data_IF_713597903387
#
_entry.id   IF_713597903387
#
_cell.length_a   1.000
_cell.length_b   1.000
_cell.length_c   1.000
_cell.angle_alpha   90.00
_cell.angle_beta   90.00
_cell.angle_gamma   90.00
#
_symmetry.space_group_name_H-M   'P 1'
#
loop_
_entity.id
_entity.type
_entity.pdbx_description
1 polymer ?
#
# COMPACT_ATOMS: atom_id res chain seq x y z
N UNK A 1 -12.11 -27.29 -1.64
CA UNK A 1 -11.77 -25.94 -1.89
C UNK A 1 -11.96 -25.08 -2.73
N UNK A 2 -12.60 -23.59 -2.68
CA UNK A 2 -13.45 -23.15 -3.78
C UNK A 2 -12.33 -22.01 -3.46
N UNK A 3 -11.43 -21.45 -4.77
CA UNK A 3 -11.21 -20.23 -4.94
C UNK A 3 -12.01 -18.83 -6.30
N UNK A 4 -11.94 -18.09 -5.64
CA UNK A 4 -12.92 -17.18 -6.22
C UNK A 4 -11.41 -15.86 -6.98
N UNK A 5 -11.30 -15.46 -8.35
CA UNK A 5 -10.97 -14.62 -8.73
C UNK A 5 -11.99 -13.19 -9.19
N UNK A 6 -11.71 -11.83 -8.37
CA UNK A 6 -12.65 -11.06 -8.81
C UNK A 6 -12.40 -9.91 -8.94
N UNK A 7 -12.70 -8.34 -9.48
CA UNK A 7 -12.29 -7.46 -10.05
C UNK A 7 -12.68 -6.27 -9.86
N UNK A 8 -13.46 -5.12 -10.38
CA UNK A 8 -14.25 -4.21 -10.42
C UNK A 8 -13.80 -3.45 -9.01
N UNK A 9 -13.40 -3.63 -8.10
CA UNK A 9 -13.15 -2.71 -6.74
C UNK A 9 -11.69 -1.76 -7.06
N UNK A 10 -11.57 -2.55 -7.97
CA UNK A 10 -10.01 -1.57 -8.42
C UNK A 10 -8.79 -1.46 -7.09
N UNK A 11 -9.11 -2.50 -6.34
CA UNK A 11 -8.53 -3.01 -5.48
C UNK A 11 -8.00 -3.94 -5.01
N UNK A 12 -6.45 -4.24 -4.62
CA UNK A 12 -5.91 -5.65 -4.03
C UNK A 12 -6.73 -6.27 -3.05
N UNK A 13 -6.93 -7.34 -2.74
CA UNK A 13 -7.25 -7.69 -1.55
C UNK A 13 -7.16 -9.40 -1.07
N UNK A 14 -7.08 -10.03 -0.27
CA UNK A 14 -7.50 -11.35 -0.33
C UNK A 14 -8.46 -11.68 0.90
N UNK A 15 -9.20 -12.67 0.92
CA UNK A 15 -10.11 -13.07 1.95
C UNK A 15 -10.48 -14.46 1.82
N UNK A 16 -10.02 -14.91 3.22
CA UNK A 16 -10.91 -16.38 3.91
C UNK A 16 -12.01 -16.30 4.45
N UNK A 17 -12.84 -17.02 3.99
CA UNK A 17 -14.35 -16.77 4.74
C UNK A 17 -14.50 -17.23 5.78
N UNK A 18 -14.53 -16.47 6.74
CA UNK A 18 -14.42 -16.48 8.38
C UNK A 18 -15.08 -17.81 8.78
N UNK A 19 -16.56 -18.29 8.43
CA UNK A 19 -17.10 -19.70 8.47
C UNK A 19 -16.25 -20.97 7.64
N UNK A 20 -15.89 -20.67 6.62
CA UNK A 20 -15.63 -21.91 5.49
C UNK A 20 -14.28 -21.64 4.70
N UNK A 21 -13.20 -21.66 5.56
CA UNK A 21 -12.33 -21.42 5.38
C UNK A 21 -11.54 -21.94 4.10
N UNK A 22 -12.29 -23.33 3.78
CA UNK A 22 -12.26 -23.66 2.04
C UNK A 22 -12.12 -22.80 0.79
N UNK A 23 -12.87 -21.59 1.33
CA UNK A 23 -13.20 -20.93 0.31
C UNK A 23 -12.49 -19.41 0.65
N UNK A 24 -11.83 -19.05 -0.33
CA UNK A 24 -10.65 -18.45 -0.83
C UNK A 24 -11.26 -17.04 -1.73
N UNK A 25 -11.21 -16.08 -1.66
CA UNK A 25 -11.09 -14.62 -2.87
C UNK A 25 -10.02 -13.91 -2.82
N UNK A 26 -10.06 -13.54 -3.89
CA UNK A 26 -8.63 -12.90 -4.59
C UNK A 26 -9.10 -11.83 -5.16
N UNK A 27 -9.63 -10.68 -4.63
CA UNK A 27 -9.99 -9.53 -5.76
C UNK A 27 -8.69 -8.59 -6.31
N UNK A 28 -8.39 -9.05 -7.57
CA UNK A 28 -7.19 -8.20 -8.01
C UNK A 28 -7.78 -6.61 -8.46
N UNK A 29 -6.38 -6.10 -8.40
CA UNK A 29 -6.59 -4.60 -9.05
C UNK A 29 -6.74 -4.44 -10.65
N UNK A 30 -6.84 -3.10 -10.92
CA UNK A 30 -6.69 -2.74 -12.87
C UNK A 30 -6.05 -2.41 -13.25
N UNK A 31 -5.50 -3.58 -14.19
CA UNK A 31 -4.22 -3.10 -15.38
C UNK A 31 -4.36 -2.18 -16.04
N UNK A 32 -5.72 -1.38 -16.24
CA UNK A 32 -6.18 -0.37 -17.24
C UNK A 32 -6.84 0.79 -16.73
N UNK A 33 -5.83 2.10 -16.12
CA UNK A 33 -6.82 2.79 -15.60
C UNK A 33 -7.12 3.93 -16.15
N UNK A 34 -8.32 3.85 -16.52
CA UNK A 34 -9.51 5.50 -17.14
C UNK A 34 -9.58 5.98 -16.01
N UNK A 35 -10.00 5.30 -14.41
CA UNK A 35 -10.18 5.55 -13.32
C UNK A 35 -8.92 6.38 -12.69
N UNK A 36 -7.64 5.44 -12.87
CA UNK A 36 -6.48 5.73 -12.62
C UNK A 36 -5.38 7.51 -13.11
N UNK A 37 -5.83 8.45 -12.49
CA UNK A 37 -4.74 9.67 -13.31
C UNK A 37 -3.25 9.37 -12.64
N UNK A 38 -3.31 9.18 -11.94
CA UNK A 38 -1.64 8.82 -10.92
C UNK A 38 -0.23 8.95 -12.00
N UNK A 39 -0.58 8.15 -13.46
CA UNK A 39 0.32 8.19 -14.10
C UNK A 39 0.79 10.04 -14.46
N UNK A 40 -0.02 10.77 -14.89
CA UNK A 40 -0.12 12.53 -14.69
C UNK A 40 0.82 13.13 -13.59
N UNK A 41 1.04 11.99 -13.08
CA UNK A 41 1.81 13.26 -11.60
C UNK A 41 2.82 12.02 -10.65
N UNK A 42 3.07 10.76 -11.26
CA UNK A 42 4.48 9.83 -10.70
C UNK A 42 4.61 8.72 -11.78
N UNK A 43 4.13 9.11 -12.83
CA UNK A 43 4.83 8.01 -13.66
C UNK A 43 3.94 6.77 -13.88
N UNK A 44 3.21 6.47 -12.45
CA UNK A 44 3.04 4.90 -12.10
C UNK A 44 1.41 5.05 -12.41
N UNK A 45 0.64 3.88 -11.94
CA UNK A 45 -0.93 3.52 -12.26
C UNK A 45 -1.04 3.29 -10.55
N UNK A 46 -1.35 3.92 -9.73
CA UNK A 46 -1.69 3.79 -8.53
C UNK A 46 -2.97 3.45 -8.45
N UNK A 47 -3.17 2.67 -7.47
CA UNK A 47 -4.88 2.43 -6.93
C UNK A 47 -5.60 3.27 -5.73
N UNK A 48 -6.75 3.16 -5.81
CA UNK A 48 -6.74 4.37 -4.63
C UNK A 48 -6.80 3.42 -3.39
N UNK A 49 -5.79 2.42 -3.19
CA UNK A 49 -5.59 1.57 -1.78
C UNK A 49 -4.17 1.74 -1.74
N UNK A 50 -3.30 2.27 -2.75
CA UNK A 50 -1.67 2.32 -2.99
C UNK A 50 -1.39 1.50 -3.80
N UNK A 51 -1.83 0.20 -4.24
CA UNK A 51 -0.84 -0.97 -4.97
C UNK A 51 -0.98 -0.27 -6.58
N UNK A 52 0.06 -1.06 -6.91
CA UNK A 52 0.47 -0.34 -7.97
C UNK A 52 -0.24 -1.48 -8.91
N UNK A 53 -0.61 -1.00 -10.42
CA UNK A 53 -1.41 -1.61 -11.30
C UNK A 53 -0.58 -2.67 -12.09
N UNK A 54 -1.05 -4.05 -11.87
CA UNK A 54 -0.83 -5.03 -12.10
C UNK A 54 -1.56 -6.34 -12.18
N UNK A 55 -0.81 -7.55 -12.36
CA UNK A 55 -1.57 -8.33 -12.24
C UNK A 55 -0.97 -10.13 -11.77
N UNK A 56 -1.74 -11.16 -11.22
CA UNK A 56 -1.19 -12.04 -10.93
C UNK A 56 -0.92 -13.04 -11.92
N UNK A 57 0.04 -13.72 -12.23
CA UNK A 57 0.19 -14.96 -13.08
C UNK A 57 -0.26 -16.16 -12.12
N UNK A 58 -0.79 -16.97 -12.16
CA UNK A 58 -1.24 -18.08 -11.46
C UNK A 58 -1.10 -19.21 -11.87
N UNK A 59 -0.40 -20.16 -11.37
CA UNK A 59 0.07 -21.14 -11.77
C UNK A 59 -0.89 -22.47 -11.03
N UNK A 60 -1.13 -23.62 -11.60
CA UNK A 60 -1.58 -24.84 -10.39
C UNK A 60 -1.12 -26.20 -10.78
N UNK A 61 -0.74 -27.28 -9.70
CA UNK A 61 -0.17 -28.25 -9.52
C UNK A 61 -0.96 -28.55 -8.78
N UNK A 62 -2.03 -30.12 -9.55
CA UNK A 62 -3.73 -30.34 -8.94
C UNK A 62 -3.94 -29.22 -8.47
N UNK A 63 -4.51 -29.47 -7.07
CA UNK A 63 -5.45 -28.39 -6.16
C UNK A 63 -4.65 -27.01 -5.76
N UNK A 64 -3.37 -27.18 -5.94
CA UNK A 64 -2.33 -26.20 -5.30
C UNK A 64 -2.12 -25.13 -6.09
N UNK A 65 -2.40 -23.63 -6.28
CA UNK A 65 -2.43 -22.46 -6.77
C UNK A 65 -1.04 -21.86 -6.31
N UNK A 66 -0.43 -21.22 -7.08
CA UNK A 66 0.79 -20.50 -6.83
C UNK A 66 0.41 -19.33 -7.82
N UNK A 67 1.30 -18.15 -6.83
CA UNK A 67 0.93 -16.74 -7.87
C UNK A 67 1.94 -15.96 -7.77
N UNK A 68 2.45 -15.54 -9.08
CA UNK A 68 3.40 -14.32 -8.98
C UNK A 68 3.16 -12.98 -9.06
N UNK A 69 3.45 -11.97 -8.55
CA UNK A 69 2.62 -11.17 -8.73
C UNK A 69 3.52 -10.14 -9.62
N UNK A 70 3.05 -9.20 -10.77
CA UNK A 70 3.37 -8.08 -12.30
C UNK A 70 3.35 -7.04 -12.10
N UNK A 71 3.91 -5.75 -12.12
CA UNK A 71 3.78 -4.63 -12.46
C UNK A 71 3.45 -4.59 -13.82
N UNK A 72 2.40 -3.89 -14.39
CA UNK A 72 1.80 -3.64 -15.65
C UNK A 72 2.40 -2.43 -16.07
N UNK A 73 2.85 -1.74 -15.83
CA UNK A 73 3.58 -0.85 -15.82
C UNK A 73 5.27 -0.57 -14.72
N UNK A 74 6.21 0.45 -15.42
CA UNK A 74 7.11 0.63 -14.48
C UNK A 74 7.32 1.22 -12.84
N UNK A 75 6.87 0.09 -12.04
CA UNK A 75 6.69 -0.27 -11.13
C UNK A 75 7.28 -0.83 -9.84
N UNK A 76 7.18 -0.76 -9.22
CA UNK A 76 7.89 -1.61 -7.85
C UNK A 76 7.94 -3.02 -8.31
N UNK A 77 9.01 -3.58 -8.25
CA UNK A 77 9.42 -4.94 -8.21
C UNK A 77 8.94 -5.96 -7.29
N UNK A 78 8.27 -5.30 -6.08
CA UNK A 78 7.99 -5.57 -4.92
C UNK A 78 6.31 -5.60 -4.72
N UNK A 79 5.70 -6.42 -4.94
CA UNK A 79 4.10 -6.73 -4.90
C UNK A 79 3.55 -6.14 -3.37
N UNK A 80 4.87 -5.37 -2.47
CA UNK A 80 4.48 -4.58 -1.51
C UNK A 80 5.73 -2.74 -1.93
N UNK A 81 4.72 -1.88 -1.30
CA UNK A 81 5.79 -0.66 -1.13
C UNK A 81 6.12 -0.28 0.20
N UNK A 82 7.23 0.06 0.66
CA UNK A 82 7.91 0.65 1.45
C UNK A 82 7.63 1.99 1.78
N UNK A 83 7.69 2.74 2.87
CA UNK A 83 7.44 4.43 3.38
C UNK A 83 8.33 4.55 4.33
N UNK A 84 8.96 5.51 4.34
CA UNK A 84 9.93 6.41 5.31
C UNK A 84 8.86 7.55 5.88
N UNK A 85 8.32 7.24 7.27
CA UNK A 85 7.13 8.06 7.82
C UNK A 85 8.29 9.56 7.69
N UNK A 86 9.09 9.50 8.25
CA UNK A 86 9.88 10.56 8.09
C UNK A 86 9.68 11.95 6.77
N UNK A 87 9.97 11.38 6.04
CA UNK A 87 10.22 11.63 5.28
C UNK A 87 9.05 11.86 4.28
N UNK A 88 7.40 11.03 4.28
CA UNK A 88 6.21 11.58 4.04
C UNK A 88 5.65 12.68 4.87
N UNK A 89 6.22 13.06 6.33
CA UNK A 89 5.88 13.82 7.33
C UNK A 89 6.12 15.12 6.38
N UNK A 90 6.91 15.11 6.34
CA UNK A 90 8.14 16.17 5.91
C UNK A 90 7.50 16.89 4.42
N UNK A 91 6.97 16.22 3.49
CA UNK A 91 6.49 16.55 2.61
C UNK A 91 5.36 16.68 2.54
N UNK A 92 4.51 15.90 2.87
CA UNK A 92 3.15 16.71 3.81
C UNK A 92 2.69 18.03 4.92
N UNK A 93 4.30 18.01 5.10
CA UNK A 93 4.22 19.28 5.89
C UNK A 93 4.46 20.40 5.12
N UNK A 94 5.23 20.43 3.47
CA UNK A 94 5.59 21.51 3.06
C UNK A 94 4.43 21.96 2.31
N UNK A 95 3.52 21.04 1.74
CA UNK A 95 2.18 21.16 0.87
C UNK A 95 1.68 21.91 1.72
N UNK A 96 0.70 22.73 1.48
CA UNK A 96 -0.58 22.90 1.64
C UNK A 96 -1.74 22.50 0.93
N UNK A 97 -1.65 22.04 0.02
CA UNK A 97 -2.36 20.72 -1.09
C UNK A 97 -2.77 19.50 0.24
N UNK A 98 -2.00 18.85 0.29
CA UNK A 98 -1.83 17.73 1.17
C UNK A 98 -2.32 17.84 2.22
N UNK A 99 -1.61 19.51 3.16
CA UNK A 99 -2.50 19.40 4.59
C UNK A 99 -3.73 19.63 4.28
N UNK A 100 -4.85 20.59 3.75
CA UNK A 100 -5.28 20.31 3.35
C UNK A 100 -6.61 19.42 3.17
N UNK A 101 -5.81 18.18 2.05
CA UNK A 101 -6.54 17.20 2.48
C UNK A 101 -6.58 15.79 3.24
N UNK A 102 -5.67 16.10 4.50
CA UNK A 102 -5.47 15.68 5.68
C UNK A 102 -6.52 16.27 6.64
N UNK A 103 -6.94 17.45 6.60
CA UNK A 103 -8.02 18.34 6.94
C UNK A 103 -9.76 17.81 6.39
N UNK A 104 -9.42 17.79 4.87
CA UNK A 104 -10.56 17.63 4.51
C UNK A 104 -11.51 15.64 5.07
N UNK A 105 -10.74 14.45 5.54
CA UNK A 105 -10.80 13.67 5.79
C UNK A 105 -11.69 13.80 6.96
N UNK A 106 -12.61 12.54 7.03
CA UNK A 106 -13.41 12.10 8.17
C UNK A 106 -12.23 11.53 9.39
N UNK A 107 -11.22 10.98 9.01
CA UNK A 107 -10.71 10.08 9.91
C UNK A 107 -9.58 10.89 10.23
N UNK A 108 -9.52 11.95 9.83
CA UNK A 108 -7.96 13.12 10.03
C UNK A 108 -7.16 12.61 9.68
N UNK A 109 -6.58 11.97 8.90
CA UNK A 109 -4.90 11.39 9.18
C UNK A 109 -4.09 11.91 8.73
N UNK A 110 -3.84 13.12 10.07
CA UNK A 110 -2.19 13.65 9.41
C UNK A 110 -1.24 12.91 9.62
N UNK A 111 -0.39 12.87 8.25
CA UNK A 111 0.71 12.34 8.25
C UNK A 111 1.71 13.33 8.55
N UNK A 112 1.53 14.55 8.86
CA UNK A 112 2.58 15.28 9.80
C UNK A 112 2.24 14.80 11.42
N UNK A 113 1.57 14.13 11.80
CA UNK A 113 1.97 13.69 13.23
C UNK A 113 2.98 12.91 13.99
N UNK A 114 3.56 13.54 14.85
CA UNK A 114 4.58 12.60 15.42
C UNK A 114 4.89 11.62 15.78
N UNK A 115 3.69 11.02 15.73
CA UNK A 115 3.24 9.55 16.09
C UNK A 115 3.93 8.95 14.89
N UNK A 116 4.00 9.42 13.53
CA UNK A 116 5.04 8.74 12.62
C UNK A 116 6.09 8.54 12.53
N UNK A 117 6.92 9.45 13.10
CA UNK A 117 8.37 9.59 13.66
C UNK A 117 9.27 8.17 13.85
N UNK A 118 9.75 8.04 13.20
CA UNK A 118 10.64 6.53 12.81
C UNK A 118 10.33 5.79 12.15
N UNK A 119 8.99 5.63 12.56
CA UNK A 119 8.16 4.35 11.83
C UNK A 119 8.60 3.77 10.09
N UNK A 120 8.72 3.24 9.68
CA UNK A 120 8.58 2.73 8.28
C UNK A 120 7.40 2.09 7.76
N UNK A 121 6.19 2.26 7.22
CA UNK A 121 4.88 1.79 6.72
C UNK A 121 5.52 0.69 5.40
N UNK A 122 4.77 -0.24 5.30
CA UNK A 122 4.87 -1.60 4.09
C UNK A 122 2.67 -1.66 3.84
N UNK A 123 2.77 -0.93 2.68
CA UNK A 123 1.41 -1.47 1.87
C UNK A 123 2.00 -2.57 1.07
N UNK A 124 1.12 -4.04 1.57
CA UNK A 124 1.45 -5.17 1.28
C UNK A 124 0.47 -5.84 0.58
N UNK A 125 0.35 -5.14 -0.87
CA UNK A 125 -1.58 -5.64 -1.74
C UNK A 125 -0.83 -7.28 -1.93
N UNK A 126 0.36 -8.18 -2.21
CA UNK A 126 0.28 -9.41 -2.34
C UNK A 126 -0.10 -10.24 -1.27
N UNK A 127 -0.46 -9.22 0.02
CA UNK A 127 -0.96 -10.17 1.44
C UNK A 127 -1.98 -10.95 1.41
N UNK A 128 -1.85 -12.08 2.05
CA UNK A 128 -2.75 -13.25 2.38
C UNK A 128 -2.74 -14.19 3.63
N UNK A 129 -3.51 -14.70 4.09
CA UNK A 129 -3.52 -15.55 5.04
C UNK A 129 -2.63 -16.69 4.67
N UNK A 130 -1.61 -16.76 6.17
CA UNK A 130 -0.65 -17.72 6.07
C UNK A 130 0.78 -16.85 5.35
N UNK A 131 0.70 -15.56 4.92
CA UNK A 131 1.59 -14.97 4.40
C UNK A 131 2.91 -14.13 5.45
N UNK A 132 4.00 -13.85 5.51
CA UNK A 132 4.58 -13.56 6.77
C UNK A 132 5.61 -11.85 6.30
N UNK A 133 5.68 -11.29 6.79
CA UNK A 133 6.31 -10.00 6.64
C UNK A 133 7.60 -10.26 7.86
N UNK A 134 8.49 -9.29 8.14
CA UNK A 134 9.48 -8.99 8.97
C UNK A 134 10.06 -7.90 8.64
N UNK A 135 10.38 -6.81 9.71
CA UNK A 135 10.98 -5.59 9.10
C UNK A 135 12.41 -5.81 10.01
N UNK A 136 13.50 -5.52 9.85
CA UNK A 136 14.86 -5.22 9.76
C UNK A 136 15.57 -4.03 10.26
N UNK A 137 16.06 -3.96 11.08
CA UNK A 137 16.47 -2.19 11.31
C UNK A 137 18.40 -2.64 11.39
N UNK A 138 19.63 -2.64 10.61
CA UNK A 138 20.91 -2.92 10.60
C UNK A 138 20.93 -4.32 11.16
N UNK A 139 20.08 -4.80 10.29
CA UNK A 139 20.04 -6.93 10.89
C UNK A 139 19.35 -7.25 12.50
N UNK A 140 18.38 -6.25 12.88
CA UNK A 140 17.94 -6.52 13.93
C UNK A 140 16.78 -6.84 13.76
N UNK A 141 15.37 -7.44 14.31
CA UNK A 141 14.75 -7.54 14.08
C UNK A 141 13.44 -6.68 14.77
N UNK A 142 12.52 -5.86 13.91
CA UNK A 142 11.84 -4.80 14.53
C UNK A 142 10.19 -5.49 14.99
N UNK A 143 10.04 -5.18 16.36
CA UNK A 143 7.93 -5.25 16.13
C UNK A 143 7.22 -4.56 15.14
N UNK A 144 6.57 -5.74 14.72
CA UNK A 144 5.72 -5.82 13.13
C UNK A 144 4.27 -5.67 13.78
N UNK A 145 4.00 -4.88 13.06
CA UNK A 145 2.01 -4.02 13.22
C UNK A 145 1.55 -4.59 12.42
N UNK A 146 0.36 -4.80 12.27
CA UNK A 146 -0.32 -4.75 11.45
C UNK A 146 -1.85 -3.83 11.61
N UNK A 147 -1.66 -2.45 10.81
CA UNK A 147 -2.41 -1.49 10.89
C UNK A 147 -3.35 -1.62 9.85
N UNK A 148 -4.57 -1.00 10.04
CA UNK A 148 -5.44 0.16 9.60
C UNK A 148 -5.29 1.32 8.97
N UNK A 149 -4.78 1.87 7.60
CA UNK A 149 -4.54 2.31 7.14
C UNK A 149 -4.64 3.50 6.22
N UNK A 150 -4.53 4.39 5.50
CA UNK A 150 -4.84 4.82 4.32
C UNK A 150 -3.01 4.68 3.31
N UNK A 151 -3.06 4.41 2.22
CA UNK A 151 -1.81 4.83 1.72
C UNK A 151 -1.27 6.17 1.65
N UNK A 152 0.09 6.49 1.69
CA UNK A 152 -0.16 7.96 1.36
C UNK A 152 0.48 8.58 -0.03
N UNK A 153 1.39 7.23 -0.65
CA UNK A 153 1.13 7.78 -1.86
C UNK A 153 -0.57 7.88 -2.98
N UNK A 154 -1.33 6.64 -2.37
CA UNK A 154 -2.77 7.19 -3.50
C UNK A 154 -3.36 8.68 -2.78
N UNK A 155 -3.26 8.40 -1.22
CA UNK A 155 -3.61 9.81 -0.46
C UNK A 155 -3.23 11.22 -1.77
N UNK A 156 -1.62 11.29 -2.11
CA UNK A 156 -0.72 12.19 -3.01
C UNK A 156 -1.84 12.27 -4.14
N UNK A 157 -1.78 11.42 -4.67
CA UNK A 157 -1.79 11.34 -6.52
C UNK A 157 -2.70 10.64 -6.92
N UNK A 158 -3.83 10.41 -6.05
CA UNK A 158 -5.42 9.83 -6.31
C UNK A 158 -6.21 11.06 -5.66
N UNK A 159 -6.08 11.31 -4.75
CA UNK A 159 -7.09 12.34 -3.62
C UNK A 159 -6.54 13.74 -3.76
N UNK A 160 -5.15 14.07 -3.49
CA UNK A 160 -5.02 15.58 -3.73
C UNK A 160 -5.22 16.29 -4.85
N UNK A 161 -6.27 15.89 -5.40
CA UNK A 161 -6.36 16.60 -7.03
C UNK A 161 -7.00 17.47 -6.96
N UNK A 162 -6.92 18.96 -7.24
CA UNK A 162 -8.02 20.18 -7.52
C UNK A 162 -9.33 19.77 -7.38
N UNK A 163 -9.42 19.10 -8.46
CA UNK A 163 -10.95 18.49 -8.68
C UNK A 163 -11.57 17.80 -7.78
N UNK A 164 -11.02 17.30 -7.24
CA UNK A 164 -11.87 16.09 -5.81
C UNK A 164 -11.83 16.90 -4.43
N UNK A 165 -10.77 17.81 -4.37
CA UNK A 165 -10.72 18.51 -3.49
C UNK A 165 -11.88 19.72 -3.19
N UNK A 166 -11.99 20.32 -4.29
CA UNK A 166 -13.43 21.46 -4.54
C UNK A 166 -14.30 20.53 -4.65
N UNK A 167 -14.27 19.39 -4.82
CA UNK A 167 -15.94 18.75 -5.11
C UNK A 167 -16.01 17.92 -3.86
N UNK A 168 -14.90 17.66 -2.83
CA UNK A 168 -15.57 17.16 -1.07
C UNK A 168 -15.33 18.49 -1.03
N UNK A 169 -14.88 19.87 -1.12
CA UNK A 169 -15.50 21.18 -0.43
C UNK A 169 -17.50 21.25 -0.54
N UNK A 170 -17.59 21.19 -2.17
CA UNK A 170 -18.88 21.74 -2.29
C UNK A 170 -19.86 21.23 -1.65
N UNK A 171 -19.38 19.51 -1.64
CA UNK A 171 -20.54 18.43 -1.22
C UNK A 171 -21.32 18.19 -0.16
N UNK A 172 -19.92 18.76 0.70
CA UNK A 172 -19.81 17.97 2.57
C UNK A 172 -19.50 16.65 2.36
N UNK A 173 -19.55 16.02 1.34
CA UNK A 173 -18.89 14.63 1.34
C UNK A 173 -17.94 14.14 1.90
N UNK A 174 -17.98 13.26 2.89
CA UNK A 174 -16.95 12.55 3.34
C UNK A 174 -15.93 11.75 2.06
N UNK A 175 -15.05 12.43 2.13
CA UNK A 175 -13.97 12.22 1.38
C UNK A 175 -12.93 11.03 2.29
N UNK A 176 -13.44 9.71 2.29
CA UNK A 176 -12.75 8.79 2.65
C UNK A 176 -11.34 8.40 2.13
N UNK A 177 -10.69 8.56 2.66
CA UNK A 177 -9.11 7.80 1.64
C UNK A 177 -9.70 6.05 1.77
N UNK A 178 -9.60 5.09 0.69
CA UNK A 178 -9.47 4.34 0.66
C UNK A 178 -8.27 3.48 1.51
N UNK A 179 -8.57 2.28 2.57
CA UNK A 179 -7.39 2.02 3.35
C UNK A 179 -7.31 0.62 2.55
N UNK A 180 -6.15 0.69 2.83
CA UNK A 180 -5.08 -0.54 2.08
C UNK A 180 -5.70 -1.69 3.49
N UNK A 181 -5.52 -2.79 2.37
CA UNK A 181 -5.89 -4.28 3.00
C UNK A 181 -5.08 -4.76 3.71
N UNK A 182 -4.06 -4.74 3.79
CA UNK A 182 -2.43 -5.12 4.37
C UNK A 182 -1.56 -4.12 4.57
N UNK A 183 -2.01 -3.41 5.14
CA UNK A 183 -0.60 -2.28 6.05
C UNK A 183 -0.44 -2.83 6.97
N UNK A 184 1.29 -2.53 7.12
CA UNK A 184 2.05 -3.04 8.05
C UNK A 184 3.07 -2.02 8.75
N UNK A 185 3.73 -1.88 9.86
CA UNK A 185 4.72 -0.91 10.04
C UNK A 185 5.39 -1.25 11.24
N UNK A 186 6.73 -0.43 11.30
CA UNK A 186 7.78 -1.06 12.31
C UNK A 186 8.29 0.12 12.75
N UNK A 187 8.95 0.43 14.20
CA UNK A 187 9.08 1.74 14.38
C UNK A 187 10.82 1.06 14.47
N UNK A 188 11.53 2.28 13.87
CA UNK A 188 13.15 2.40 13.64
C UNK A 188 13.64 3.04 14.53
N UNK A 189 14.96 2.82 15.15
CA UNK A 189 15.51 3.61 16.66
C UNK A 189 16.08 4.56 16.15
N UNK A 190 16.27 5.09 14.85
CA UNK A 190 16.97 6.23 14.04
C UNK A 190 16.31 6.77 12.58
N UNK A 191 16.60 7.32 12.74
CA UNK A 191 15.51 8.18 11.43
C UNK A 191 16.65 7.78 10.00
N UNK A 192 18.09 7.23 10.32
CA UNK A 192 18.69 7.09 9.26
C UNK A 192 19.30 6.14 9.29
N UNK A 193 19.02 4.80 9.65
CA UNK A 193 19.15 3.41 9.51
C UNK A 193 18.42 3.03 8.22
N UNK A 194 19.41 1.99 7.71
CA UNK A 194 18.89 0.70 6.87
C UNK A 194 17.64 0.04 7.09
N UNK A 195 16.93 -0.08 6.85
CA UNK A 195 15.35 -1.01 7.32
C UNK A 195 15.28 -2.22 6.07
N UNK A 196 15.41 -3.30 6.20
CA UNK A 196 15.13 -4.45 5.14
C UNK A 196 13.52 -5.09 5.58
N UNK A 197 13.08 -4.89 4.88
CA UNK A 197 11.86 -5.92 4.17
C UNK A 197 11.49 -6.82 3.68
N UNK A 198 11.67 -8.13 4.68
CA UNK A 198 10.90 -9.56 3.89
C UNK A 198 10.04 -9.77 3.95
N UNK A 199 9.45 -10.11 2.69
CA UNK A 199 7.78 -10.56 2.51
C UNK A 199 7.55 -11.76 1.98
N UNK A 200 7.27 -13.17 2.46
CA UNK A 200 6.97 -14.17 1.86
C UNK A 200 5.53 -15.01 1.87
N UNK A 201 5.25 -15.19 0.60
CA UNK A 201 3.52 -15.83 0.24
C UNK A 201 3.57 -17.26 1.39
N UNK A 202 2.18 -17.95 1.43
CA UNK A 202 2.36 -19.21 1.86
C UNK A 202 2.63 -20.05 0.32
N UNK A 203 2.78 -19.85 -0.60
CA UNK A 203 3.78 -20.56 -1.90
C UNK A 203 5.27 -20.60 -1.19
N UNK A 204 5.74 -19.86 -0.88
CA UNK A 204 7.33 -19.92 0.03
C UNK A 204 7.86 -19.22 -1.09
N UNK A 205 7.38 -18.19 -2.16
CA UNK A 205 7.92 -16.99 -2.73
C UNK A 205 8.58 -15.78 -1.88
N UNK A 206 9.35 -15.37 -1.92
CA UNK A 206 10.64 -14.83 -0.92
C UNK A 206 10.36 -12.91 -1.51
N UNK A 207 10.25 -11.73 -0.98
CA UNK A 207 10.28 -10.84 -1.80
C UNK A 207 11.27 -9.75 -0.61
N UNK A 208 12.08 -9.25 -0.87
CA UNK A 208 13.30 -8.58 0.19
C UNK A 208 13.70 -6.72 -0.52
N UNK A 209 13.37 -6.08 -0.14
CA UNK A 209 13.80 -5.20 -0.34
C UNK A 209 14.42 -4.18 0.92
N UNK A 210 15.69 -3.38 0.57
CA UNK A 210 16.28 -2.61 1.97
C UNK A 210 15.80 -1.18 1.50
N UNK A 211 15.44 -0.81 1.93
CA UNK A 211 15.69 0.48 2.27
C UNK A 211 16.77 1.75 2.94
N UNK A 212 17.29 2.58 2.36
CA UNK A 212 18.23 3.43 2.79
C UNK A 212 17.77 4.31 3.06
N UNK A 213 17.52 5.04 4.61
CA UNK A 213 16.78 5.91 5.06
C UNK A 213 17.62 7.27 5.21
N UNK A 214 17.43 8.44 5.08
CA UNK A 214 16.15 9.16 4.55
C UNK A 214 16.11 8.74 3.32
N UNK A 215 14.23 7.98 3.00
CA UNK A 215 14.10 7.58 1.45
C UNK A 215 13.31 8.24 1.04
N UNK A 216 13.61 8.31 -0.82
CA UNK A 216 12.04 9.24 -1.05
C UNK A 216 11.27 8.54 -1.02
N UNK A 217 10.15 9.77 -1.08
CA UNK A 217 8.79 9.71 -1.06
C UNK A 217 8.62 10.28 -2.17
N UNK A 218 9.41 9.96 -3.41
CA UNK A 218 8.95 10.23 -4.93
C UNK A 218 9.15 9.07 -5.78
N UNK A 219 7.98 8.83 -6.27
CA UNK A 219 7.71 8.11 -7.32
C UNK A 219 8.49 8.54 -8.68
N UNK A 220 9.27 8.14 -8.94
CA UNK A 220 10.21 8.76 -10.28
C UNK A 220 9.11 9.06 -11.14
#
# INVERSE_FOLDING_TARGET
>A
KVTFFSGHSHRTMSFTHPQYPNIKEYNITSVGGELWNSPNICGLNIGEDGADAGFYLCSFEGDKLTKEWYSAVKGSEYPFRAYDMNTVAKIYAESETLNYLCKLQRNQINYNDPQFENYVYVNCWAWEDGSTITITEDGNNLAVEKVTHSDPLAAKVVYAKPSILKKTKESKKDNRLALAASMFRAKASKADSSVTITFTTPAGQTYTQTITRPAPFAVK
#
